data_IF_873701441943
#
_entry.id   IF_873701441943
#
_cell.length_a   1.000
_cell.length_b   1.000
_cell.length_c   1.000
_cell.angle_alpha   90.00
_cell.angle_beta   90.00
_cell.angle_gamma   90.00
#
_symmetry.space_group_name_H-M   'P 1'
#
loop_
_entity.id
_entity.type
_entity.pdbx_description
1 polymer ?
#
# COMPACT_ATOMS: atom_id res chain seq x y z
N UNK A 1 26.35 -7.03 -11.58
CA UNK A 1 25.14 -7.27 -11.18
C UNK A 1 25.24 -5.69 -10.12
N UNK A 2 24.34 -4.66 -10.58
CA UNK A 2 24.23 -3.65 -9.62
C UNK A 2 22.95 -4.57 -8.32
N UNK A 3 23.70 -4.59 -7.42
CA UNK A 3 22.37 -4.53 -6.14
C UNK A 3 21.24 -3.43 -6.18
N UNK A 4 19.92 -4.47 -6.57
CA UNK A 4 18.99 -3.21 -6.85
C UNK A 4 18.84 -3.10 -4.81
N UNK A 5 18.69 -1.52 -4.71
CA UNK A 5 18.66 -1.43 -3.49
C UNK A 5 17.05 -1.11 -3.35
N UNK A 6 16.66 -2.13 -2.39
CA UNK A 6 15.36 -2.43 -1.83
C UNK A 6 14.82 -1.57 -1.69
N UNK A 7 15.07 -0.88 -1.36
CA UNK A 7 15.14 1.22 -0.81
C UNK A 7 14.06 1.65 -1.91
N UNK A 8 14.82 0.97 -2.84
CA UNK A 8 13.66 1.92 -4.05
C UNK A 8 12.52 1.45 -4.41
N UNK A 9 12.22 0.12 -3.90
CA UNK A 9 10.93 -0.71 -4.31
C UNK A 9 9.86 -0.26 -2.72
N UNK A 10 10.48 0.40 -1.61
CA UNK A 10 9.59 0.67 -0.53
C UNK A 10 9.32 2.41 -0.66
N UNK A 11 10.13 2.65 -1.33
CA UNK A 11 9.97 4.82 -1.26
C UNK A 11 8.78 4.76 -2.47
N UNK A 12 9.13 3.65 -3.70
CA UNK A 12 7.75 4.45 -4.66
C UNK A 12 6.52 3.67 -4.02
N UNK A 13 6.54 2.84 -3.61
CA UNK A 13 5.36 2.19 -2.70
C UNK A 13 4.92 4.04 -1.78
N UNK A 14 5.85 4.22 -0.85
CA UNK A 14 5.26 5.42 -0.28
C UNK A 14 5.36 6.73 -0.54
N UNK A 15 5.70 7.06 -2.32
CA UNK A 15 5.56 7.68 -3.02
C UNK A 15 3.59 7.81 -3.60
N UNK A 16 3.58 6.47 -3.62
CA UNK A 16 2.18 5.84 -4.46
C UNK A 16 1.27 6.39 -3.89
N UNK A 17 1.25 5.96 -2.32
CA UNK A 17 0.38 6.49 -1.21
C UNK A 17 -0.18 7.89 -0.64
N UNK A 18 1.86 8.49 -0.96
CA UNK A 18 1.34 10.07 -0.56
C UNK A 18 0.58 10.51 -1.65
N UNK A 19 0.52 10.03 -3.27
CA UNK A 19 0.15 10.57 -4.43
C UNK A 19 -1.25 10.57 -4.31
N UNK A 20 -1.78 9.86 -4.18
CA UNK A 20 -3.56 9.07 -3.46
C UNK A 20 -3.93 9.91 -2.38
N UNK A 21 -3.26 10.01 -1.63
CA UNK A 21 -3.77 10.89 -0.41
C UNK A 21 -3.26 12.31 -0.20
N UNK A 22 -2.77 13.00 -1.06
CA UNK A 22 -2.70 14.21 -1.41
C UNK A 22 -4.20 15.15 -1.30
N UNK A 23 -4.81 14.44 -2.44
CA UNK A 23 -6.20 15.22 -2.55
C UNK A 23 -6.90 15.40 -1.05
N UNK A 24 -6.75 14.63 -0.09
CA UNK A 24 -7.74 14.43 0.45
C UNK A 24 -7.44 15.33 2.21
N UNK A 25 -6.18 15.47 1.81
CA UNK A 25 -5.84 16.69 3.01
C UNK A 25 -5.74 16.03 4.52
N UNK A 26 -7.27 15.61 4.82
CA UNK A 26 -7.08 14.88 6.14
C UNK A 26 -8.19 14.26 6.18
N UNK A 27 -7.66 12.74 7.32
CA UNK A 27 -8.47 12.19 7.24
C UNK A 27 -9.58 11.93 8.79
N UNK A 28 -11.12 11.60 8.14
CA UNK A 28 -12.03 11.88 9.13
C UNK A 28 -11.88 10.49 10.49
N UNK A 29 -11.49 9.35 10.07
CA UNK A 29 -11.02 8.09 10.95
C UNK A 29 -10.16 7.50 10.88
N UNK A 30 -9.59 7.19 11.65
CA UNK A 30 -8.33 6.35 11.66
C UNK A 30 -8.25 4.82 11.06
N UNK A 31 -9.94 4.27 10.78
CA UNK A 31 -10.49 3.14 10.36
C UNK A 31 -10.56 3.63 8.66
N UNK A 32 -10.69 5.08 8.37
CA UNK A 32 -10.66 5.45 6.98
C UNK A 32 -9.13 5.26 6.22
N UNK A 33 -8.19 5.76 7.26
CA UNK A 33 -7.06 5.56 6.62
C UNK A 33 -6.55 4.10 6.71
N UNK A 34 -6.91 3.12 7.52
CA UNK A 34 -6.13 1.63 7.45
C UNK A 34 -7.17 1.32 6.35
N UNK A 35 -8.46 1.51 6.05
CA UNK A 35 -8.93 1.48 4.53
C UNK A 35 -8.33 1.55 3.11
N UNK A 36 -7.80 2.73 3.21
CA UNK A 36 -7.29 3.40 2.15
C UNK A 36 -5.67 2.60 2.08
N UNK A 37 -5.29 2.19 2.92
CA UNK A 37 -4.00 2.20 3.37
C UNK A 37 -3.65 0.56 2.91
N UNK A 38 -4.80 -0.63 3.23
CA UNK A 38 -4.88 -1.61 2.70
C UNK A 38 -5.37 -1.49 1.21
N UNK A 39 -5.77 -1.19 0.74
CA UNK A 39 -6.55 -1.30 -0.74
C UNK A 39 -5.47 -0.46 -1.39
N UNK A 40 -4.68 0.11 -1.13
CA UNK A 40 -3.39 0.69 -2.45
C UNK A 40 -2.10 -0.93 -2.39
N UNK A 41 -2.07 -1.34 -0.69
CA UNK A 41 -1.10 -2.35 -1.23
C UNK A 41 -1.65 -3.24 -1.28
N UNK A 42 -2.95 -3.87 -1.24
CA UNK A 42 -2.94 -4.89 -2.09
C UNK A 42 -3.42 -4.71 -3.46
N UNK A 43 -3.47 -3.37 -4.04
CA UNK A 43 -3.73 -3.17 -5.42
C UNK A 43 -2.13 -3.23 -5.69
N UNK A 44 -0.78 -2.86 -5.36
CA UNK A 44 0.03 -3.04 -5.55
C UNK A 44 1.01 -3.92 -5.44
N UNK A 45 0.66 -4.90 -4.81
CA UNK A 45 1.12 -6.14 -4.25
C UNK A 45 0.33 -7.32 -5.65
N UNK A 46 -0.41 -7.32 -5.89
CA UNK A 46 -1.51 -8.02 -7.02
C UNK A 46 -1.18 -7.67 -8.65
N UNK A 47 -0.57 -6.21 -8.42
CA UNK A 47 0.11 -6.08 -9.78
C UNK A 47 1.59 -6.43 -9.60
N UNK A 48 2.60 -6.52 -8.72
CA UNK A 48 3.47 -7.46 -8.50
C UNK A 48 3.60 -8.40 -8.53
N UNK A 49 2.38 -9.32 -8.47
CA UNK A 49 2.23 -11.33 -8.09
C UNK A 49 3.14 -11.37 -6.60
N UNK A 50 3.03 -10.50 -6.09
CA UNK A 50 3.88 -10.86 -4.65
C UNK A 50 2.93 -10.86 -3.60
N UNK A 51 1.31 -11.16 -3.87
CA UNK A 51 0.08 -11.61 -2.80
C UNK A 51 0.27 -12.60 -1.83
N UNK A 52 0.93 -12.55 -0.70
CA UNK A 52 0.98 -13.49 0.02
C UNK A 52 -0.35 -13.78 0.59
N UNK A 53 -0.91 -15.17 0.59
CA UNK A 53 -2.13 -15.80 1.10
C UNK A 53 -2.74 -15.19 2.21
N UNK A 54 -1.69 -14.62 3.06
CA UNK A 54 -2.02 -14.22 4.46
C UNK A 54 -3.24 -12.77 4.52
N UNK A 55 -2.83 -11.68 3.36
CA UNK A 55 -3.84 -10.78 3.20
C UNK A 55 -4.92 -10.78 2.79
N UNK A 56 -5.55 -12.00 2.17
CA UNK A 56 -6.98 -12.53 1.79
C UNK A 56 -7.45 -12.52 2.55
N UNK A 57 -7.09 -12.94 3.94
CA UNK A 57 -7.98 -13.81 5.43
C UNK A 57 -7.77 -12.52 6.12
N UNK A 58 -7.25 -11.41 5.83
CA UNK A 58 -7.68 -10.11 6.81
C UNK A 58 -9.27 -9.52 7.06
N UNK A 59 -10.13 -9.71 5.65
CA UNK A 59 -11.14 -9.16 5.04
C UNK A 59 -12.20 -9.43 6.16
N UNK A 60 -12.45 -10.47 7.01
CA UNK A 60 -13.10 -10.74 7.58
C UNK A 60 -13.29 -10.07 9.37
N UNK A 61 -13.74 -9.11 9.47
CA UNK A 61 -14.22 -8.64 10.40
C UNK A 61 -15.12 -7.65 10.70
#
# INVERSE_FOLDING_TARGET
WSSIRTTNLIERRFREVSRRTRPMGVFSDRTSMERILYAIFTHENLKENTMTPFLIMTHNS
#
